data_IF_199261589251
#
_entry.id   IF_199261589251
#
_cell.length_a   1.000
_cell.length_b   1.000
_cell.length_c   1.000
_cell.angle_alpha   90.00
_cell.angle_beta   90.00
_cell.angle_gamma   90.00
#
_symmetry.space_group_name_H-M   'P 1'
#
loop_
_entity.id
_entity.type
_entity.pdbx_description
1 polymer ?
#
# COMPACT_ATOMS: atom_id res chain seq x y z
N UNK A 1 -17.08 -16.01 -7.21
CA UNK A 1 -16.26 -16.85 -5.98
C UNK A 1 -16.73 -16.00 -4.52
N UNK A 2 -16.51 -16.83 -3.89
CA UNK A 2 -17.23 -15.77 -2.55
C UNK A 2 -15.88 -16.34 -1.61
N UNK A 3 -16.00 -14.62 -1.45
CA UNK A 3 -14.09 -14.69 -0.52
C UNK A 3 -14.47 -14.57 0.94
N UNK A 4 -15.48 -15.27 1.30
CA UNK A 4 -15.71 -15.29 2.59
C UNK A 4 -15.28 -16.96 3.28
N UNK A 5 -15.23 -17.33 1.96
CA UNK A 5 -14.52 -18.41 2.54
C UNK A 5 -13.15 -18.50 1.95
N UNK A 6 -12.97 -17.87 0.98
CA UNK A 6 -11.16 -17.95 0.16
C UNK A 6 -10.92 -16.53 1.33
N UNK A 7 -10.86 -17.05 2.62
CA UNK A 7 -10.33 -16.21 4.00
C UNK A 7 -8.47 -15.12 3.00
N UNK A 8 -8.23 -15.86 1.89
CA UNK A 8 -6.99 -15.49 1.81
C UNK A 8 -6.94 -16.33 0.28
N UNK A 9 -6.31 -15.20 -0.72
CA UNK A 9 -6.16 -15.91 -2.08
C UNK A 9 -5.02 -15.18 -2.53
N UNK A 10 -3.69 -16.12 -2.60
CA UNK A 10 -2.51 -15.13 -2.24
C UNK A 10 -1.56 -16.54 -3.48
N UNK A 11 -0.95 -15.45 -4.71
CA UNK A 11 -1.15 -15.88 -6.05
C UNK A 11 0.95 -15.12 -6.05
N UNK A 12 1.06 -14.22 -5.29
CA UNK A 12 2.19 -13.58 -4.82
C UNK A 12 3.06 -14.40 -3.87
N UNK A 13 4.18 -14.03 -3.47
CA UNK A 13 5.43 -14.05 -2.89
C UNK A 13 5.68 -13.41 -1.60
N UNK A 14 4.98 -14.22 -0.52
CA UNK A 14 4.96 -13.82 0.70
C UNK A 14 6.86 -14.80 1.50
N UNK A 15 7.44 -13.79 2.21
CA UNK A 15 8.27 -13.99 2.46
C UNK A 15 7.75 -14.97 4.02
N UNK A 16 9.16 -15.21 4.74
CA UNK A 16 8.72 -16.02 6.16
C UNK A 16 8.13 -15.02 7.52
N UNK A 17 8.84 -13.62 6.87
CA UNK A 17 8.83 -12.77 7.93
C UNK A 17 7.82 -11.77 7.56
N UNK A 18 6.77 -12.48 6.80
CA UNK A 18 5.43 -11.74 6.43
C UNK A 18 4.21 -12.25 7.11
N UNK A 19 3.28 -11.61 7.36
CA UNK A 19 2.20 -12.20 7.99
C UNK A 19 0.97 -11.83 7.26
N UNK A 20 -0.37 -12.48 7.36
CA UNK A 20 -1.67 -12.14 6.61
C UNK A 20 -2.65 -12.52 8.12
N UNK A 21 -3.58 -11.59 7.88
CA UNK A 21 -4.65 -11.65 9.04
C UNK A 21 -6.09 -11.29 7.85
N UNK A 22 -7.24 -12.08 8.36
CA UNK A 22 -8.04 -12.03 7.76
C UNK A 22 -8.18 -12.49 6.40
N UNK A 23 -9.68 -11.57 5.67
CA UNK A 23 -9.55 -12.04 4.02
C UNK A 23 -8.52 -10.93 3.03
N UNK A 24 -7.33 -11.74 2.31
CA UNK A 24 -6.44 -10.76 2.03
C UNK A 24 -5.98 -11.68 0.29
N UNK A 25 -6.12 -10.97 -0.65
CA UNK A 25 -6.26 -11.16 -1.59
C UNK A 25 -4.67 -10.42 -2.20
N UNK A 26 -3.97 -11.37 -2.81
CA UNK A 26 -2.44 -11.04 -3.53
C UNK A 26 -2.31 -11.27 -4.37
N UNK A 27 -2.25 -10.61 -5.86
CA UNK A 27 -2.16 -11.05 -7.21
C UNK A 27 -0.67 -11.52 -7.25
N UNK A 28 -0.71 -12.03 -8.58
CA UNK A 28 0.43 -12.47 -9.06
C UNK A 28 1.82 -11.24 -9.57
N UNK A 29 3.07 -12.32 -9.18
CA UNK A 29 4.11 -11.28 -9.58
C UNK A 29 4.50 -10.53 -8.37
N UNK A 30 3.51 -10.48 -7.42
CA UNK A 30 3.57 -9.42 -6.21
C UNK A 30 4.64 -10.00 -4.97
N UNK A 31 5.37 -9.19 -4.45
CA UNK A 31 6.20 -9.79 -3.59
C UNK A 31 5.82 -8.78 -2.24
N UNK A 32 6.22 -9.96 -1.13
CA UNK A 32 5.61 -9.26 0.41
C UNK A 32 6.95 -9.65 1.10
N UNK A 33 7.47 -8.59 1.68
CA UNK A 33 8.59 -9.25 2.42
C UNK A 33 8.52 -8.22 3.97
N UNK A 34 8.34 -9.10 4.91
CA UNK A 34 8.65 -8.47 6.47
C UNK A 34 7.74 -7.62 6.79
N UNK A 35 6.32 -7.93 6.05
CA UNK A 35 5.05 -6.65 6.19
C UNK A 35 4.02 -7.65 7.03
N UNK A 36 2.60 -6.62 7.40
CA UNK A 36 1.96 -7.24 7.84
C UNK A 36 0.34 -7.02 6.95
N UNK A 37 -0.22 -7.84 6.22
CA UNK A 37 -1.56 -7.58 5.42
C UNK A 37 -2.68 -7.71 6.39
N UNK A 38 -3.78 -6.81 6.45
CA UNK A 38 -4.04 -7.31 7.16
C UNK A 38 -5.96 -6.94 6.71
N UNK A 39 -6.59 -8.04 6.75
CA UNK A 39 -8.01 -7.84 5.75
C UNK A 39 -9.03 -7.12 6.34
N UNK A 40 -10.21 -6.86 5.71
CA UNK A 40 -10.20 -7.21 3.89
C UNK A 40 -9.52 -6.20 3.38
N UNK A 41 -8.67 -6.58 2.49
CA UNK A 41 -7.45 -6.04 1.19
C UNK A 41 -7.47 -6.86 0.32
N UNK A 42 -7.13 -6.13 -0.68
CA UNK A 42 -6.23 -6.66 -1.99
C UNK A 42 -5.34 -5.83 -2.40
N UNK A 43 -4.39 -6.58 -2.86
CA UNK A 43 -3.39 -6.34 -3.44
C UNK A 43 -3.13 -6.56 -5.10
N UNK A 44 -2.89 -5.97 -5.78
CA UNK A 44 -2.94 -6.42 -6.97
C UNK A 44 -1.63 -7.01 -7.81
N UNK A 45 -1.74 -7.10 -9.07
CA UNK A 45 -0.03 -7.77 -9.26
C UNK A 45 0.82 -7.05 -9.57
N UNK A 46 2.06 -7.82 -9.41
CA UNK A 46 3.39 -7.11 -10.11
C UNK A 46 4.03 -5.89 -8.58
N UNK A 47 3.46 -6.25 -7.49
CA UNK A 47 3.50 -4.88 -6.59
C UNK A 47 4.80 -5.20 -5.74
N UNK A 48 5.22 -4.42 -4.85
CA UNK A 48 6.42 -4.68 -4.24
C UNK A 48 6.04 -4.11 -2.68
N UNK A 49 6.02 -4.80 -1.79
CA UNK A 49 5.92 -4.11 -0.41
C UNK A 49 6.50 -5.29 0.90
N UNK A 50 7.64 -4.20 1.04
CA UNK A 50 8.45 -3.93 1.82
C UNK A 50 8.37 -3.62 3.63
N UNK A 51 8.89 -4.55 4.59
CA UNK A 51 8.72 -3.76 5.28
C UNK A 51 7.57 -2.58 5.84
N UNK A 52 6.32 -3.57 5.97
CA UNK A 52 5.07 -2.05 5.73
C UNK A 52 3.68 -2.89 6.50
N UNK A 53 3.23 -2.35 6.50
CA UNK A 53 1.66 -2.35 6.89
C UNK A 53 0.21 -1.78 5.92
N UNK A 54 -0.28 -2.67 5.70
CA UNK A 54 -1.38 -2.79 5.04
C UNK A 54 -2.50 -3.18 6.04
N UNK A 55 -3.42 -2.32 6.29
CA UNK A 55 -4.90 -2.50 7.07
C UNK A 55 -5.93 -2.95 6.58
N UNK A 56 -6.92 -2.94 7.44
CA UNK A 56 -8.26 -3.43 6.68
C UNK A 56 -8.97 -2.66 5.70
N UNK A 57 -9.38 -2.79 4.50
CA UNK A 57 -10.62 -2.03 3.82
C UNK A 57 -9.49 -1.38 2.87
N UNK A 58 -8.16 -1.55 2.34
CA UNK A 58 -7.44 -1.32 1.24
C UNK A 58 -7.44 -1.81 0.32
N UNK A 59 -7.65 -1.10 -0.83
CA UNK A 59 -7.35 -1.46 -2.17
C UNK A 59 -6.27 -1.31 -2.59
N UNK A 60 -5.15 -2.03 -3.11
CA UNK A 60 -3.83 -1.70 -3.95
C UNK A 60 -3.96 -2.42 -5.38
N UNK A 61 -3.58 -1.34 -6.21
CA UNK A 61 -3.66 -2.22 -7.94
C UNK A 61 -2.68 -2.10 -8.17
N UNK A 62 -1.93 -2.28 -9.02
CA UNK A 62 -1.61 -3.32 -10.04
C UNK A 62 0.24 -2.38 -10.01
N UNK A 63 1.40 -2.64 -9.69
CA UNK A 63 2.84 -2.14 -9.78
C UNK A 63 2.53 -1.22 -8.82
N UNK A 64 2.42 -1.12 -7.74
CA UNK A 64 2.37 -0.48 -6.56
C UNK A 64 3.29 -1.02 -6.13
N UNK A 65 4.84 0.05 -5.35
CA UNK A 65 5.80 -0.34 -4.68
C UNK A 65 4.97 0.60 -3.28
N UNK A 66 4.80 -0.17 -2.22
CA UNK A 66 4.96 0.02 -0.70
C UNK A 66 6.10 -0.41 0.06
N UNK A 67 6.61 0.61 0.89
CA UNK A 67 8.18 0.61 1.50
C UNK A 67 8.08 1.15 3.00
N UNK A 68 8.48 0.69 4.14
CA UNK A 68 8.66 1.39 5.06
C UNK A 68 7.36 2.62 5.39
N UNK A 69 6.49 1.35 5.16
CA UNK A 69 5.13 3.02 5.76
C UNK A 69 3.80 1.64 5.95
N UNK A 70 2.33 2.55 6.49
CA UNK A 70 1.82 1.85 7.28
C UNK A 70 0.44 2.63 6.18
N UNK A 71 -0.60 1.84 5.63
CA UNK A 71 -1.29 2.36 5.26
C UNK A 71 -3.05 1.51 5.44
N UNK A 72 -4.36 2.07 5.79
CA UNK A 72 -5.36 1.45 5.71
C UNK A 72 -6.45 1.94 5.71
N UNK A 73 -7.34 1.63 5.13
CA UNK A 73 -8.91 2.20 4.78
C UNK A 73 -8.80 3.39 3.76
N UNK A 74 -7.69 2.77 2.93
CA UNK A 74 -7.36 3.73 1.27
C UNK A 74 -7.66 3.25 0.12
N UNK A 75 -7.19 3.59 -1.28
CA UNK A 75 -7.73 3.00 -2.12
C UNK A 75 -5.91 3.81 -3.35
N UNK A 76 -5.18 2.65 -3.39
CA UNK A 76 -3.80 3.27 -4.59
C UNK A 76 -3.99 2.74 -5.79
N UNK A 77 -4.16 3.18 -6.80
CA UNK A 77 -4.35 3.16 -7.99
C UNK A 77 -2.83 3.02 -8.49
N UNK A 78 -3.02 2.40 -9.62
CA UNK A 78 -1.61 1.76 -10.26
C UNK A 78 -0.26 2.84 -10.73
N UNK A 79 0.78 1.61 -10.45
CA UNK A 79 2.00 2.50 -11.20
C UNK A 79 2.27 3.68 -9.70
N UNK A 80 2.12 3.43 -8.56
CA UNK A 80 2.19 4.77 -7.31
C UNK A 80 3.18 3.68 -6.32
N UNK A 81 3.82 4.95 -6.09
CA UNK A 81 5.19 4.35 -4.91
C UNK A 81 4.80 5.52 -3.91
N UNK A 82 4.76 4.47 -2.70
CA UNK A 82 5.06 5.34 -1.37
C UNK A 82 6.21 4.75 -0.31
N UNK A 83 6.71 5.65 -0.09
CA UNK A 83 8.43 5.17 0.71
C UNK A 83 8.33 6.01 1.65
N UNK A 84 8.34 5.44 3.11
CA UNK A 84 9.50 6.12 3.95
C UNK A 84 8.53 7.17 4.68
N UNK A 85 7.53 6.55 4.60
CA UNK A 85 6.41 7.80 5.20
C UNK A 85 5.91 7.46 7.06
N UNK A 86 6.59 8.16 7.72
CA UNK A 86 6.79 8.17 9.20
C UNK A 86 5.41 7.68 9.95
N UNK A 87 4.71 8.48 9.01
CA UNK A 87 3.07 7.98 9.59
C UNK A 87 2.06 7.60 9.28
N UNK A 88 0.76 6.54 9.59
CA UNK A 88 0.41 5.83 8.77
C UNK A 88 -0.64 7.21 7.82
N UNK A 89 -0.58 6.40 6.63
CA UNK A 89 -1.41 7.13 5.64
C UNK A 89 -2.68 6.45 5.75
N UNK A 90 -3.80 7.17 6.28
CA UNK A 90 -5.61 6.57 6.44
C UNK A 90 -6.41 7.40 5.29
N UNK A 91 -7.13 6.90 5.06
CA UNK A 91 -8.53 7.00 4.67
C UNK A 91 -8.05 8.11 3.32
N UNK A 92 -7.65 7.36 2.71
CA UNK A 92 -6.96 8.00 1.66
C UNK A 92 -7.22 7.84 -0.04
N UNK A 93 -7.32 8.14 -0.84
CA UNK A 93 -7.30 7.99 -2.29
C UNK A 93 -5.74 8.62 -3.08
N UNK A 94 -5.38 7.79 -3.22
CA UNK A 94 -4.18 7.82 -4.28
C UNK A 94 -4.49 7.65 -5.90
N UNK A 95 -4.36 8.35 -6.59
CA UNK A 95 -4.47 8.37 -7.94
C UNK A 95 -3.18 7.58 -8.75
N UNK A 96 -3.33 7.67 -9.88
CA UNK A 96 -2.37 6.51 -11.22
C UNK A 96 -0.95 7.27 -10.61
N UNK A 97 0.07 6.72 -10.97
CA UNK A 97 1.24 7.39 -10.89
C UNK A 97 1.50 8.43 -10.21
N UNK A 98 1.10 8.30 -9.13
CA UNK A 98 1.38 9.04 -7.61
C UNK A 98 2.75 8.57 -7.02
N UNK A 99 3.46 9.44 -6.73
CA UNK A 99 4.63 9.12 -5.77
C UNK A 99 4.42 10.24 -4.82
N UNK A 100 4.63 9.08 -3.20
CA UNK A 100 4.67 9.97 -1.58
C UNK A 100 6.12 9.40 -0.99
N UNK A 101 6.67 10.11 -0.76
CA UNK A 101 8.10 9.64 -0.01
C UNK A 101 8.49 11.38 0.51
N UNK A 102 9.32 10.64 1.67
CA UNK A 102 10.27 11.51 2.49
C UNK A 102 11.31 12.03 2.18
N UNK A 103 11.63 13.51 2.09
CA UNK A 103 12.55 14.04 1.42
C UNK A 103 13.60 13.99 1.99
N UNK A 104 14.77 13.54 1.69
CA UNK A 104 16.21 13.71 2.77
C UNK A 104 16.69 14.57 2.45
N UNK A 105 16.10 15.85 1.42
CA UNK A 105 17.28 16.96 1.31
C UNK A 105 16.98 18.22 2.74
N UNK A 106 17.58 18.91 2.96
CA UNK A 106 17.89 19.90 3.79
C UNK A 106 18.03 21.12 3.14
N UNK A 107 17.42 21.93 3.87
CA UNK A 107 16.47 22.10 4.78
C UNK A 107 15.00 20.89 4.46
N UNK A 108 14.38 20.59 5.24
CA UNK A 108 13.46 20.17 5.46
C UNK A 108 12.02 20.96 4.56
N UNK A 109 11.55 20.32 3.67
CA UNK A 109 9.94 21.03 3.46
C UNK A 109 9.19 20.00 2.75
N UNK A 110 8.32 19.73 2.46
CA UNK A 110 7.02 19.89 1.85
C UNK A 110 6.92 20.30 0.39
N UNK A 111 6.89 19.06 -0.71
CA UNK A 111 6.91 19.78 -2.00
C UNK A 111 5.70 19.19 -2.68
N UNK A 112 4.76 19.26 -2.71
CA UNK A 112 3.57 19.16 -3.34
C UNK A 112 3.54 19.61 -5.15
N UNK A 113 3.50 18.21 -5.78
CA UNK A 113 2.81 18.35 -7.08
C UNK A 113 1.52 17.37 -6.99
N UNK A 114 0.36 18.01 -6.96
CA UNK A 114 -0.97 17.46 -7.27
C UNK A 114 -1.88 18.42 -8.28
N UNK A 115 -3.19 17.43 -8.59
CA UNK A 115 -3.57 17.37 -9.67
C UNK A 115 -4.58 18.32 -8.79
N UNK A 116 -6.34 18.92 -9.88
CA UNK A 116 -6.68 19.31 -9.54
C UNK A 116 -8.16 18.31 -8.03
N UNK A 117 -8.86 18.86 -7.94
CA UNK A 117 -9.35 18.82 -6.72
C UNK A 117 -9.04 18.10 -5.41
N UNK A 118 -7.71 17.92 -5.37
CA UNK A 118 -6.90 17.27 -4.26
C UNK A 118 -7.41 18.15 -2.99
N UNK A 119 -6.76 17.34 -2.22
CA UNK A 119 -7.41 17.22 -0.77
C UNK A 119 -5.76 16.70 -0.13
N UNK A 120 -4.88 17.53 0.89
CA UNK A 120 -4.05 17.15 1.00
C UNK A 120 -3.79 17.56 3.18
N UNK A 121 -3.97 16.70 3.44
CA UNK A 121 -3.52 16.89 5.38
C UNK A 121 -2.47 16.35 5.99
N UNK A 122 -1.64 17.36 6.79
CA UNK A 122 -0.27 17.33 7.07
C UNK A 122 -0.47 17.60 8.32
N UNK A 123 0.64 16.88 8.97
CA UNK A 123 0.46 16.75 10.62
C UNK A 123 1.80 18.01 11.27
#
# INVERSE_FOLDING_TARGET
>A
MVLSRAKRLLRGNLDGTSRTEGEVIVGAGTTVENSILRGPLIVGERCVIKNSYIGPFTSIYDEVTIRNSEIEHSIVLERCTIQDIPVRIEASLIGKEVRIQRSQLKPTAYRFMVGDSSLVDVL
#
